data_IF_481289521567
#
_entry.id   IF_481289521567
#
_cell.length_a   1.000
_cell.length_b   1.000
_cell.length_c   1.000
_cell.angle_alpha   90.00
_cell.angle_beta   90.00
_cell.angle_gamma   90.00
#
_symmetry.space_group_name_H-M   'P 1'
#
loop_
_entity.id
_entity.type
_entity.pdbx_description
1 polymer ?
#
# COMPACT_ATOMS: atom_id res chain seq x y z
N UNK A 1 -54.83 42.78 27.76
CA UNK A 1 -54.83 41.65 26.51
C UNK A 1 -53.49 41.45 26.24
N UNK A 2 -52.54 43.25 26.18
CA UNK A 2 -51.44 43.28 25.65
C UNK A 2 -50.34 42.23 26.29
N UNK A 3 -50.01 42.44 27.30
CA UNK A 3 -48.82 41.97 27.89
C UNK A 3 -48.61 40.34 27.77
N UNK A 4 -50.01 39.57 27.34
CA UNK A 4 -49.50 38.12 27.11
C UNK A 4 -49.15 37.99 25.67
N UNK A 5 -48.79 38.99 25.07
CA UNK A 5 -48.67 38.58 23.80
C UNK A 5 -47.10 38.87 23.45
N UNK A 6 -47.17 40.35 24.15
CA UNK A 6 -45.13 40.17 24.53
C UNK A 6 -44.54 39.20 25.13
N UNK A 7 -45.07 38.48 25.86
CA UNK A 7 -44.64 37.50 26.44
C UNK A 7 -43.77 35.89 25.91
N UNK A 8 -44.88 35.69 24.68
CA UNK A 8 -44.78 35.02 23.78
C UNK A 8 -43.81 35.32 22.73
N UNK A 9 -43.53 36.34 22.29
CA UNK A 9 -42.70 36.89 21.12
C UNK A 9 -41.32 36.72 21.70
N UNK A 10 -41.06 36.80 23.26
CA UNK A 10 -39.33 37.27 23.72
C UNK A 10 -39.42 35.96 24.03
N UNK A 11 -40.08 34.95 24.37
CA UNK A 11 -40.04 33.15 24.58
C UNK A 11 -39.26 32.89 23.16
N UNK A 12 -40.14 33.16 21.89
CA UNK A 12 -40.10 32.84 20.55
C UNK A 12 -39.08 33.09 20.36
N UNK A 13 -38.31 34.42 20.39
CA UNK A 13 -36.91 34.80 20.24
C UNK A 13 -35.88 34.52 20.46
N UNK A 14 -35.99 33.87 22.15
CA UNK A 14 -35.25 33.38 23.21
C UNK A 14 -34.71 32.01 22.96
N UNK A 15 -36.15 30.72 22.36
CA UNK A 15 -35.91 29.87 21.65
C UNK A 15 -35.25 29.66 20.30
N UNK A 16 -35.48 30.65 19.17
CA UNK A 16 -34.43 30.84 18.16
C UNK A 16 -33.43 31.02 18.07
N UNK A 17 -33.07 31.81 19.14
CA UNK A 17 -31.70 32.10 19.39
C UNK A 17 -30.79 30.93 20.04
N UNK A 18 -31.71 30.20 21.24
CA UNK A 18 -30.61 28.66 21.16
C UNK A 18 -30.52 27.92 20.93
N UNK A 19 -31.92 27.67 20.05
CA UNK A 19 -31.56 26.58 18.91
C UNK A 19 -30.87 27.04 17.19
N UNK A 20 -30.12 28.51 16.98
CA UNK A 20 -29.23 28.45 16.34
C UNK A 20 -27.55 28.24 17.07
N UNK A 21 -27.43 28.02 18.06
CA UNK A 21 -26.30 27.78 18.87
C UNK A 21 -26.47 25.91 18.55
N UNK A 22 -27.25 25.31 18.09
CA UNK A 22 -27.47 23.73 17.81
C UNK A 22 -26.93 23.19 16.27
N UNK A 23 -25.85 24.50 15.33
CA UNK A 23 -25.37 23.85 14.50
C UNK A 23 -24.26 22.83 15.00
N UNK A 24 -24.63 21.85 15.26
CA UNK A 24 -23.79 20.09 16.05
C UNK A 24 -23.45 20.06 14.24
N UNK A 25 -21.93 20.63 14.41
CA UNK A 25 -20.85 20.20 13.28
C UNK A 25 -20.67 18.72 13.18
N UNK A 26 -21.34 18.10 12.46
CA UNK A 26 -21.10 16.59 11.85
C UNK A 26 -19.71 16.14 12.29
N UNK A 27 -18.70 16.27 13.12
CA UNK A 27 -17.76 15.33 12.86
C UNK A 27 -17.51 14.24 12.01
N UNK A 28 -18.59 13.35 11.74
CA UNK A 28 -18.40 12.34 11.03
C UNK A 28 -18.02 12.54 9.53
N UNK A 29 -18.60 13.61 9.52
CA UNK A 29 -18.67 13.92 7.52
C UNK A 29 -17.21 14.05 7.39
N UNK A 30 -16.62 15.27 8.37
CA UNK A 30 -15.64 15.40 7.89
C UNK A 30 -14.27 14.42 8.33
N UNK A 31 -14.30 13.51 9.01
CA UNK A 31 -13.63 12.50 8.92
C UNK A 31 -13.46 11.32 7.68
N UNK A 32 -14.99 11.33 7.43
CA UNK A 32 -15.14 10.32 6.22
C UNK A 32 -14.71 11.02 5.07
N UNK A 33 -14.39 12.43 4.89
CA UNK A 33 -13.83 13.34 3.55
C UNK A 33 -12.27 13.00 3.71
N UNK A 34 -11.50 13.17 4.79
CA UNK A 34 -10.49 13.38 5.64
C UNK A 34 -9.78 11.85 4.70
N UNK A 35 -10.54 10.67 5.07
CA UNK A 35 -9.87 9.32 4.75
C UNK A 35 -10.79 8.94 3.67
N UNK A 36 -11.27 9.50 2.53
CA UNK A 36 -10.95 9.52 1.50
C UNK A 36 -10.23 10.25 0.82
N UNK A 37 -10.31 11.73 0.71
CA UNK A 37 -9.34 12.31 0.41
C UNK A 37 -7.76 11.70 0.46
N UNK A 38 -7.10 11.10 1.54
CA UNK A 38 -5.80 10.34 1.85
C UNK A 38 -6.11 9.23 1.01
N UNK A 39 -6.81 8.36 1.12
CA UNK A 39 -6.70 7.46 0.22
C UNK A 39 -6.47 7.64 -1.50
N UNK A 40 -7.10 8.72 -2.12
CA UNK A 40 -7.16 9.17 -3.46
C UNK A 40 -5.65 10.25 -3.28
N UNK A 41 -5.20 10.58 -2.05
CA UNK A 41 -3.90 11.33 -2.26
C UNK A 41 -2.74 10.11 -2.61
N UNK A 42 -3.37 8.51 -1.98
CA UNK A 42 -2.25 7.48 -2.22
C UNK A 42 -2.11 6.79 -3.17
N UNK A 43 -3.43 7.24 -3.57
CA UNK A 43 -3.53 6.12 -5.15
C UNK A 43 -3.04 7.14 -6.14
N UNK A 44 -3.52 8.25 -6.39
CA UNK A 44 -2.47 9.54 -7.02
C UNK A 44 -0.74 9.48 -7.18
N UNK A 45 -0.40 9.40 -5.69
CA UNK A 45 1.11 9.23 -5.92
C UNK A 45 1.74 7.81 -6.14
N UNK A 46 0.65 6.82 -5.82
CA UNK A 46 1.30 5.43 -6.79
C UNK A 46 1.10 5.43 -7.81
N UNK A 47 -0.16 5.90 -9.12
CA UNK A 47 -0.10 6.00 -10.30
C UNK A 47 1.05 6.74 -10.83
N UNK A 48 1.28 7.98 -9.93
CA UNK A 48 2.46 9.00 -10.19
C UNK A 48 3.88 8.36 -9.89
N UNK A 49 4.39 7.16 -9.40
CA UNK A 49 5.66 6.66 -9.06
C UNK A 49 5.49 5.66 -10.58
N UNK A 50 4.69 4.85 -10.55
CA UNK A 50 4.21 3.91 -11.60
C UNK A 50 4.96 4.61 -13.16
N UNK A 51 4.02 5.72 -13.27
CA UNK A 51 4.41 6.55 -14.60
C UNK A 51 6.06 7.32 -14.40
N UNK A 52 6.51 7.86 -13.00
CA UNK A 52 7.93 7.72 -12.90
C UNK A 52 9.18 6.52 -13.65
N UNK A 53 8.25 5.44 -13.15
CA UNK A 53 9.07 4.19 -13.02
C UNK A 53 9.14 3.98 -14.30
N UNK A 54 8.31 3.56 -15.61
CA UNK A 54 8.04 3.94 -16.68
C UNK A 54 9.27 4.78 -17.70
N UNK A 55 8.89 6.04 -16.79
CA UNK A 55 10.30 6.92 -17.80
C UNK A 55 11.48 6.83 -17.07
N UNK A 56 11.88 5.81 -16.22
CA UNK A 56 13.24 5.33 -15.85
C UNK A 56 13.41 6.64 -14.75
N UNK A 57 12.45 7.53 -14.37
CA UNK A 57 12.69 8.44 -13.11
C UNK A 57 12.40 8.01 -11.85
N UNK A 58 13.39 9.21 -11.07
CA UNK A 58 13.59 8.35 -9.50
C UNK A 58 11.81 8.52 -9.11
N UNK A 59 11.63 7.63 -7.85
CA UNK A 59 10.60 7.47 -7.41
C UNK A 59 10.61 8.46 -6.02
N UNK A 60 9.52 8.99 -5.69
CA UNK A 60 9.21 9.68 -4.18
C UNK A 60 8.15 9.99 -3.53
N UNK A 61 8.56 9.29 -2.60
CA UNK A 61 7.35 8.71 -1.82
C UNK A 61 7.10 9.76 -0.56
N UNK A 62 5.58 9.70 -0.53
CA UNK A 62 5.02 11.47 0.45
C UNK A 62 4.43 10.69 1.84
N UNK A 63 4.35 10.83 2.86
CA UNK A 63 3.03 10.36 3.81
C UNK A 63 2.59 11.60 4.39
N UNK A 64 1.44 11.51 4.76
CA UNK A 64 0.61 11.86 5.18
C UNK A 64 0.30 12.13 6.28
N UNK A 65 0.95 12.99 7.31
CA UNK A 65 1.88 12.83 8.89
C UNK A 65 0.65 13.70 9.70
N UNK A 66 -0.15 14.35 9.53
CA UNK A 66 -0.96 14.83 9.87
C UNK A 66 -1.73 15.69 9.50
N UNK A 67 -2.88 16.03 9.92
CA UNK A 67 -4.21 15.93 9.07
C UNK A 67 -4.40 17.13 10.40
N UNK A 68 -4.42 18.59 10.78
CA UNK A 68 -4.87 19.87 11.15
C UNK A 68 -6.00 20.16 10.94
N UNK A 69 -7.21 20.22 11.67
CA UNK A 69 -8.01 20.86 11.41
C UNK A 69 -8.84 22.14 12.72
N UNK A 70 -8.78 23.17 12.70
CA UNK A 70 -8.83 24.10 13.70
C UNK A 70 -10.36 24.54 13.00
N UNK A 71 -11.66 25.02 13.98
CA UNK A 71 -12.70 25.96 13.94
C UNK A 71 -12.46 26.39 14.98
N UNK A 72 -12.52 28.06 14.65
CA UNK A 72 -12.23 28.87 15.92
C UNK A 72 -13.62 29.51 15.84
N UNK A 73 -14.56 29.77 16.64
CA UNK A 73 -15.97 30.32 16.53
C UNK A 73 -15.73 31.88 17.80
N UNK A 74 -15.16 32.83 17.34
CA UNK A 74 -15.38 34.16 18.63
C UNK A 74 -16.49 34.54 17.97
N UNK A 75 -17.42 34.54 19.17
CA UNK A 75 -18.55 35.36 19.23
C UNK A 75 -18.23 36.55 20.28
N UNK A 76 -17.91 37.97 19.87
CA UNK A 76 -17.83 38.77 20.56
C UNK A 76 -19.47 39.28 20.54
N UNK A 77 -19.77 39.04 21.82
CA UNK A 77 -21.20 39.68 21.97
C UNK A 77 -21.11 41.20 22.98
N UNK A 78 -20.53 42.01 22.65
CA UNK A 78 -20.46 43.65 23.34
C UNK A 78 -21.75 43.79 23.80
N UNK A 79 -21.95 43.87 25.23
CA UNK A 79 -22.99 44.32 25.59
C UNK A 79 -23.27 45.84 25.56
N UNK A 80 -24.28 46.33 25.07
CA UNK A 80 -24.56 47.91 25.06
C UNK A 80 -24.04 48.54 26.73
N UNK A 81 -23.15 49.55 26.25
CA UNK A 81 -22.97 50.13 27.54
C UNK A 81 -23.53 50.75 27.28
N UNK A 82 -24.68 51.18 28.26
CA UNK A 82 -25.54 52.28 28.50
C UNK A 82 -24.97 53.01 29.82
N UNK A 83 -24.45 54.01 29.19
CA UNK A 83 -23.87 55.18 30.26
C UNK A 83 -25.21 56.48 30.98
N UNK A 84 -25.55 55.63 31.34
CA UNK A 84 -26.84 56.46 32.24
C UNK A 84 -26.02 57.54 33.09
N UNK A 85 -25.95 58.69 32.67
CA UNK A 85 -25.41 60.22 33.41
C UNK A 85 -26.07 61.17 32.53
N UNK A 86 -26.67 62.18 33.53
CA UNK A 86 -27.11 63.80 32.80
C UNK A 86 -25.69 64.37 32.27
N UNK A 87 -26.01 64.93 31.40
CA UNK A 87 -24.81 65.83 30.67
C UNK A 87 -23.91 64.54 29.37
N UNK A 88 -24.20 64.32 28.47
CA UNK A 88 -24.10 63.22 27.45
C UNK A 88 -23.93 64.23 26.28
N UNK A 89 -22.99 64.51 25.33
CA UNK A 89 -22.75 65.26 24.60
C UNK A 89 -23.05 64.85 22.99
N UNK A 90 -23.80 65.42 21.94
CA UNK A 90 -24.20 64.94 20.95
C UNK A 90 -23.06 64.01 20.18
N UNK A 91 -21.88 64.13 20.24
CA UNK A 91 -21.01 62.73 19.87
C UNK A 91 -21.35 61.44 20.73
N UNK A 92 -21.63 61.36 21.38
CA UNK A 92 -21.91 59.88 22.16
C UNK A 92 -22.91 59.53 21.60
N UNK A 93 -23.66 59.43 20.48
CA UNK A 93 -24.68 59.01 19.97
C UNK A 93 -24.44 58.31 18.68
N UNK A 94 -22.91 57.43 18.74
CA UNK A 94 -23.31 56.72 18.14
C UNK A 94 -23.49 55.43 18.53
N UNK A 95 -24.21 54.86 18.72
CA UNK A 95 -24.70 53.07 18.90
C UNK A 95 -23.78 51.84 17.89
N UNK A 96 -22.72 51.42 18.08
CA UNK A 96 -22.02 50.73 17.37
C UNK A 96 -22.43 49.67 17.72
N UNK A 97 -23.10 49.02 17.73
CA UNK A 97 -23.59 47.31 18.20
C UNK A 97 -22.75 46.23 16.58
N UNK A 98 -21.62 46.32 17.71
CA UNK A 98 -20.35 45.62 16.49
C UNK A 98 -21.08 44.18 17.79
N UNK A 99 -22.15 43.50 16.96
CA UNK A 99 -22.21 41.60 16.92
C UNK A 99 -20.85 40.98 15.95
N UNK A 100 -20.04 41.16 16.11
CA UNK A 100 -19.09 40.39 14.97
C UNK A 100 -18.95 38.72 15.86
N UNK A 101 -19.87 37.61 14.41
CA UNK A 101 -18.97 36.50 14.86
C UNK A 101 -18.25 36.13 13.62
N UNK A 102 -16.42 35.82 14.86
CA UNK A 102 -15.79 36.04 13.30
C UNK A 102 -15.34 34.45 13.21
N UNK A 103 -16.18 33.12 12.66
CA UNK A 103 -15.68 31.79 12.31
C UNK A 103 -15.10 31.98 11.23
N UNK A 104 -13.41 31.24 11.50
CA UNK A 104 -12.54 30.88 11.06
C UNK A 104 -12.45 29.15 11.11
N UNK A 105 -12.59 28.63 9.87
CA UNK A 105 -12.01 27.04 9.61
C UNK A 105 -10.74 27.16 8.90
N UNK A 106 -9.80 26.71 9.67
CA UNK A 106 -8.70 26.12 9.26
C UNK A 106 -8.27 24.86 8.83
N UNK A 107 -8.06 24.16 7.86
CA UNK A 107 -7.49 22.91 7.19
C UNK A 107 -5.91 23.14 7.25
N UNK A 108 -5.03 22.24 7.64
CA UNK A 108 -3.93 22.16 7.06
C UNK A 108 -3.24 20.88 6.82
N UNK A 109 -2.97 20.08 5.74
CA UNK A 109 -2.04 18.88 6.18
C UNK A 109 -0.62 19.52 5.60
N UNK A 110 0.00 18.57 6.59
CA UNK A 110 1.25 18.52 6.79
C UNK A 110 1.91 17.19 6.26
N UNK A 111 2.26 17.15 5.08
CA UNK A 111 2.75 15.67 4.33
C UNK A 111 4.56 15.74 4.35
N UNK A 112 5.15 14.53 4.64
CA UNK A 112 6.53 15.20 4.99
C UNK A 112 7.14 13.45 4.16
N UNK A 113 7.99 14.40 2.99
CA UNK A 113 8.85 13.19 2.20
C UNK A 113 9.63 12.25 3.14
N UNK A 114 9.00 10.99 2.65
CA UNK A 114 9.63 9.67 3.09
C UNK A 114 10.90 9.45 2.66
N UNK A 115 12.16 10.38 3.81
CA UNK A 115 13.47 10.14 3.21
C UNK A 115 14.10 9.66 4.15
N UNK A 116 13.86 9.08 5.51
CA UNK A 116 14.65 8.28 6.41
C UNK A 116 15.67 7.16 5.73
N UNK A 117 16.52 6.92 6.21
CA UNK A 117 17.72 6.07 5.67
C UNK A 117 16.67 4.51 6.13
N UNK A 118 16.40 4.90 6.97
CA UNK A 118 15.40 3.10 7.76
C UNK A 118 14.51 3.20 6.40
N UNK A 119 13.10 3.58 5.84
CA UNK A 119 13.00 3.41 4.57
C UNK A 119 12.43 3.46 3.51
N UNK A 120 14.12 4.17 3.34
CA UNK A 120 14.78 3.98 1.78
C UNK A 120 15.77 2.56 1.75
N UNK A 121 15.93 2.24 2.90
CA UNK A 121 16.65 1.20 3.21
C UNK A 121 15.60 -0.64 3.00
N UNK A 122 14.49 -0.32 3.69
CA UNK A 122 13.59 -1.24 3.60
C UNK A 122 12.51 -1.24 2.02
N UNK A 123 12.41 0.21 1.23
CA UNK A 123 12.54 0.07 0.02
C UNK A 123 13.06 -0.44 -0.93
N UNK A 124 14.18 -0.25 -0.68
CA UNK A 124 15.10 -1.00 -1.53
C UNK A 124 15.48 -2.41 -1.19
N UNK A 125 15.26 -2.88 0.41
CA UNK A 125 15.47 -4.39 0.21
C UNK A 125 14.59 -5.21 -0.20
N UNK A 126 15.08 -6.57 -0.72
CA UNK A 126 13.96 -7.94 -0.76
C UNK A 126 12.81 -8.11 0.23
N UNK A 127 11.61 -7.92 -1.03
CA UNK A 127 10.29 -8.37 0.08
C UNK A 127 10.54 -9.56 0.86
N UNK A 128 10.62 -9.73 2.28
CA UNK A 128 10.52 -10.86 3.12
C UNK A 128 9.15 -12.22 2.64
N UNK A 129 9.45 -13.76 2.26
CA UNK A 129 8.54 -13.73 2.85
C UNK A 129 7.32 -13.94 3.89
N UNK A 130 7.77 -13.12 4.78
CA UNK A 130 6.68 -12.95 5.99
C UNK A 130 5.80 -11.62 5.20
N UNK A 131 6.10 -10.74 4.84
CA UNK A 131 5.59 -9.66 3.59
C UNK A 131 4.75 -9.91 2.82
N UNK A 132 5.26 -11.19 2.17
CA UNK A 132 4.88 -11.74 1.13
C UNK A 132 3.42 -12.64 1.54
N UNK A 133 3.46 -13.67 2.49
CA UNK A 133 2.10 -13.85 3.31
C UNK A 133 1.04 -12.99 3.80
N UNK A 134 1.51 -11.70 4.33
CA UNK A 134 0.57 -10.91 4.85
C UNK A 134 0.05 -10.41 3.19
N UNK A 135 0.57 -10.03 2.22
CA UNK A 135 -0.12 -9.73 1.10
C UNK A 135 -0.92 -10.61 0.44
N UNK A 136 -0.58 -11.74 0.56
CA UNK A 136 -1.64 -13.09 0.21
C UNK A 136 -2.64 -12.98 1.14
N UNK A 137 -2.84 -12.37 2.23
CA UNK A 137 -4.20 -12.74 2.96
C UNK A 137 -4.93 -11.74 2.70
N UNK A 138 -4.70 -10.63 2.00
CA UNK A 138 -5.31 -9.57 1.77
C UNK A 138 -5.81 -9.58 0.47
N UNK A 139 -4.95 -10.19 -0.55
CA UNK A 139 -5.31 -10.65 -1.95
C UNK A 139 -4.77 -11.67 -2.93
N UNK A 140 -5.53 -11.76 -4.35
CA UNK A 140 -5.62 -13.18 -4.86
C UNK A 140 -4.04 -13.47 -5.12
N UNK A 141 -3.18 -14.76 -4.83
CA UNK A 141 -2.37 -14.91 -4.64
C UNK A 141 -1.25 -14.87 -6.38
N UNK A 142 -1.94 -14.40 -7.56
CA UNK A 142 -1.48 -14.60 -8.55
C UNK A 142 -0.99 -13.47 -9.21
N UNK A 143 -1.83 -12.33 -8.95
CA UNK A 143 -1.33 -10.92 -8.32
C UNK A 143 -0.57 -10.21 -8.07
N UNK A 144 -0.70 -10.78 -7.08
CA UNK A 144 0.95 -10.79 -5.65
C UNK A 144 2.28 -11.16 -5.97
N UNK A 145 1.87 -12.44 -6.25
CA UNK A 145 3.27 -13.20 -6.46
C UNK A 145 3.62 -12.48 -8.05
N UNK A 146 2.60 -12.35 -9.15
CA UNK A 146 3.18 -11.46 -10.23
C UNK A 146 4.22 -10.36 -9.68
N UNK A 147 3.76 -9.21 -8.81
CA UNK A 147 3.92 -8.15 -8.22
C UNK A 147 5.00 -8.52 -7.81
N UNK A 148 5.48 -9.15 -6.61
CA UNK A 148 6.22 -9.33 -5.64
C UNK A 148 7.55 -10.12 -5.90
N UNK A 149 7.73 -11.15 -7.03
CA UNK A 149 8.55 -12.23 -7.88
C UNK A 149 9.38 -11.19 -8.86
N UNK A 150 11.01 -11.86 -8.00
CA UNK A 150 11.54 -11.19 -9.75
C UNK A 150 12.24 -12.00 -10.04
N UNK A 151 12.70 -12.97 -9.30
CA UNK A 151 12.89 -14.32 -10.25
C UNK A 151 12.96 -15.75 -10.10
N UNK A 152 12.86 -16.47 -10.59
CA UNK A 152 13.00 -17.83 -10.15
C UNK A 152 14.26 -19.15 -10.48
N UNK A 153 14.98 -19.70 -9.99
CA UNK A 153 15.92 -20.10 -10.05
C UNK A 153 16.07 -21.26 -10.05
N UNK A 154 16.38 -22.07 -11.04
CA UNK A 154 16.30 -23.89 -11.03
C UNK A 154 17.59 -24.26 -10.71
N UNK A 155 17.62 -24.68 -10.01
CA UNK A 155 19.12 -25.71 -9.71
C UNK A 155 18.97 -26.90 -9.94
N UNK A 156 19.46 -27.90 -11.21
CA UNK A 156 19.27 -29.09 -11.53
C UNK A 156 19.61 -30.30 -10.69
N UNK A 157 19.26 -31.23 -10.17
CA UNK A 157 19.60 -31.89 -9.47
C UNK A 157 20.58 -33.04 -9.95
N UNK A 158 20.32 -33.35 -11.11
CA UNK A 158 21.33 -34.15 -11.62
C UNK A 158 22.74 -33.49 -12.50
N UNK A 159 22.34 -32.34 -13.23
CA UNK A 159 23.75 -32.11 -13.72
C UNK A 159 24.80 -30.95 -12.26
N UNK A 160 23.45 -30.00 -11.97
CA UNK A 160 23.62 -29.19 -10.59
C UNK A 160 23.81 -27.91 -12.11
N UNK A 161 23.28 -27.77 -12.85
CA UNK A 161 22.69 -26.67 -13.68
C UNK A 161 22.15 -25.87 -13.10
N UNK A 162 22.50 -24.45 -13.24
CA UNK A 162 21.41 -23.15 -12.44
C UNK A 162 21.02 -22.73 -14.04
N UNK A 163 20.07 -22.49 -14.17
CA UNK A 163 18.86 -21.37 -14.37
C UNK A 163 18.10 -20.34 -14.05
N UNK A 164 18.04 -19.12 -14.50
CA UNK A 164 17.63 -18.11 -13.53
C UNK A 164 16.62 -17.30 -14.89
N UNK A 165 15.76 -17.47 -14.85
CA UNK A 165 14.21 -16.48 -15.02
C UNK A 165 13.74 -15.01 -14.65
N UNK A 166 13.87 -14.32 -15.13
CA UNK A 166 13.70 -12.92 -14.24
C UNK A 166 12.39 -11.92 -15.31
N UNK A 167 11.47 -11.78 -13.86
CA UNK A 167 10.41 -10.86 -14.21
C UNK A 167 10.32 -9.62 -14.73
N UNK A 168 11.07 -9.04 -15.40
CA UNK A 168 11.66 -7.80 -16.13
C UNK A 168 12.10 -8.35 -18.10
N UNK A 169 10.33 -7.37 -18.17
CA UNK A 169 10.41 -7.41 -19.51
C UNK A 169 11.76 -6.80 -20.78
N UNK A 170 12.82 -6.25 -20.20
CA UNK A 170 13.81 -5.73 -21.05
C UNK A 170 14.75 -7.01 -21.11
N UNK A 171 14.40 -8.55 -20.61
CA UNK A 171 15.01 -9.30 -20.74
C UNK A 171 14.85 -10.34 -22.15
N UNK A 172 13.05 -9.77 -22.49
CA UNK A 172 12.74 -10.41 -24.17
C UNK A 172 13.33 -9.98 -25.19
N UNK A 173 14.43 -10.61 -25.40
CA UNK A 173 14.86 -9.84 -26.71
C UNK A 173 14.38 -10.34 -28.12
N UNK A 174 13.52 -11.17 -28.48
CA UNK A 174 12.76 -12.03 -29.42
C UNK A 174 11.26 -11.26 -29.52
N UNK A 175 10.74 -10.90 -30.04
CA UNK A 175 9.47 -10.35 -30.32
C UNK A 175 8.40 -11.53 -30.18
N UNK A 176 8.32 -12.70 -31.14
CA UNK A 176 7.54 -13.51 -30.49
C UNK A 176 7.37 -14.73 -29.45
N UNK A 177 8.12 -14.09 -28.43
CA UNK A 177 8.36 -15.33 -27.43
C UNK A 177 7.35 -16.05 -26.73
N UNK A 178 6.35 -15.40 -26.92
CA UNK A 178 4.74 -16.42 -26.77
C UNK A 178 4.65 -17.65 -27.74
N UNK A 179 4.85 -17.21 -28.75
CA UNK A 179 4.68 -18.20 -30.08
C UNK A 179 5.80 -19.13 -30.24
N UNK A 180 7.10 -18.71 -29.82
CA UNK A 180 8.45 -19.66 -29.22
C UNK A 180 8.05 -20.71 -27.95
N UNK A 181 7.49 -20.45 -27.30
CA UNK A 181 7.00 -20.93 -26.18
C UNK A 181 5.82 -21.71 -26.21
N UNK A 182 4.98 -21.67 -27.27
CA UNK A 182 3.80 -22.40 -27.32
C UNK A 182 4.30 -23.70 -28.33
N UNK A 183 5.31 -23.36 -28.94
CA UNK A 183 5.61 -23.93 -30.03
C UNK A 183 6.77 -25.35 -29.62
N UNK A 184 7.56 -24.93 -28.43
CA UNK A 184 8.34 -25.34 -27.96
C UNK A 184 8.13 -26.62 -27.89
N UNK A 185 9.07 -28.36 -27.89
CA UNK A 185 8.60 -28.67 -26.79
C UNK A 185 9.23 -28.83 -26.15
N UNK A 186 9.15 -29.15 -24.84
CA UNK A 186 9.49 -29.22 -22.83
C UNK A 186 10.85 -29.25 -23.31
N UNK A 187 11.72 -30.01 -23.84
CA UNK A 187 13.33 -30.30 -23.74
C UNK A 187 13.91 -29.48 -24.37
N UNK A 188 13.33 -28.28 -25.39
CA UNK A 188 14.13 -27.38 -25.97
C UNK A 188 13.56 -26.06 -25.46
N UNK A 189 13.19 -26.02 -24.19
CA UNK A 189 12.74 -24.47 -23.57
C UNK A 189 13.93 -23.84 -22.99
N UNK A 190 14.61 -24.66 -22.87
CA UNK A 190 16.29 -23.91 -22.05
C UNK A 190 16.72 -23.48 -23.05
N UNK A 191 16.65 -23.66 -24.35
CA UNK A 191 17.31 -22.92 -24.96
C UNK A 191 16.56 -21.40 -25.31
N UNK A 192 15.33 -21.43 -25.12
CA UNK A 192 14.72 -20.31 -25.29
C UNK A 192 15.07 -19.42 -23.75
N UNK A 193 15.33 -20.01 -22.88
CA UNK A 193 16.06 -19.19 -21.37
C UNK A 193 17.00 -17.97 -21.88
N UNK A 194 17.35 -18.06 -22.55
CA UNK A 194 18.49 -16.94 -23.66
C UNK A 194 18.25 -15.57 -23.95
N UNK A 195 16.49 -15.79 -24.59
CA UNK A 195 16.13 -14.68 -25.62
C UNK A 195 14.55 -14.78 -25.16
N UNK A 196 13.82 -15.09 -23.94
CA UNK A 196 12.64 -15.34 -23.69
C UNK A 196 12.14 -15.64 -22.59
N UNK A 197 13.49 -14.72 -21.89
CA UNK A 197 13.53 -14.83 -20.39
C UNK A 197 12.38 -14.36 -19.13
N UNK A 198 11.49 -13.21 -19.52
CA UNK A 198 10.37 -12.98 -18.66
C UNK A 198 9.20 -13.90 -19.25
N UNK A 199 9.12 -14.25 -20.59
CA UNK A 199 8.09 -15.06 -20.77
C UNK A 199 7.85 -16.86 -20.40
N UNK A 200 9.09 -16.87 -20.31
CA UNK A 200 9.59 -18.42 -19.41
C UNK A 200 9.22 -17.91 -18.06
N UNK A 201 9.78 -16.84 -17.53
CA UNK A 201 9.27 -16.45 -15.72
C UNK A 201 8.02 -16.86 -15.41
N UNK A 202 7.01 -15.92 -16.40
CA UNK A 202 5.67 -15.57 -16.20
C UNK A 202 5.26 -17.39 -16.61
N UNK A 203 5.62 -17.95 -17.66
CA UNK A 203 4.99 -19.57 -17.64
C UNK A 203 4.89 -19.75 -16.52
N UNK A 204 6.34 -20.05 -16.20
CA UNK A 204 6.59 -21.36 -14.69
C UNK A 204 5.90 -20.43 -13.33
N UNK A 205 6.05 -19.29 -13.46
CA UNK A 205 4.97 -18.79 -12.23
C UNK A 205 3.88 -19.22 -12.29
N UNK A 206 3.07 -19.27 -13.74
CA UNK A 206 1.43 -20.15 -13.74
C UNK A 206 1.79 -21.61 -13.14
N UNK A 207 2.45 -22.02 -13.83
CA UNK A 207 2.65 -23.57 -13.14
C UNK A 207 3.18 -23.59 -11.63
N UNK A 208 3.96 -22.77 -10.91
CA UNK A 208 3.77 -23.03 -9.39
C UNK A 208 2.75 -22.32 -8.53
N UNK A 209 1.66 -21.15 -9.44
CA UNK A 209 0.76 -21.51 -8.81
C UNK A 209 -0.47 -22.26 -8.89
N UNK A 210 -0.52 -22.95 -10.11
CA UNK A 210 -1.50 -23.71 -10.13
C UNK A 210 -1.00 -25.12 -9.64
N UNK A 211 -0.03 -25.19 -9.00
CA UNK A 211 0.68 -26.26 -8.20
C UNK A 211 0.69 -26.21 -6.91
N UNK A 212 -0.23 -24.88 -6.57
CA UNK A 212 -0.29 -24.56 -5.05
C UNK A 212 0.46 -23.56 -4.65
N UNK A 213 1.37 -22.93 -4.96
CA UNK A 213 2.51 -21.92 -4.51
C UNK A 213 1.47 -21.02 -3.44
N UNK A 214 2.24 -20.96 -2.45
CA UNK A 214 1.74 -19.92 -1.51
C UNK A 214 3.16 -19.48 -0.46
N UNK A 215 2.89 -18.85 0.47
CA UNK A 215 3.89 -18.70 1.50
C UNK A 215 3.26 -18.29 3.27
N UNK A 216 3.47 -19.07 4.19
CA UNK A 216 2.72 -19.62 5.45
C UNK A 216 3.76 -18.89 6.36
N UNK A 217 3.02 -18.12 7.61
CA UNK A 217 3.78 -17.66 8.72
C UNK A 217 3.58 -18.98 9.56
N UNK A 218 5.14 -19.16 9.89
CA UNK A 218 5.46 -20.07 11.41
C UNK A 218 6.39 -19.71 12.35
N UNK A 219 5.76 -20.39 13.25
CA UNK A 219 6.33 -19.66 14.70
C UNK A 219 8.13 -19.98 14.01
N UNK A 220 9.26 -18.82 14.39
CA UNK A 220 10.86 -18.92 14.12
C UNK A 220 11.17 -20.40 15.25
N UNK A 221 12.03 -21.08 14.76
CA UNK A 221 12.38 -22.34 15.53
C UNK A 221 12.95 -21.52 16.62
N UNK A 222 12.88 -22.01 18.07
CA UNK A 222 13.81 -21.03 19.42
C UNK A 222 15.12 -21.01 19.15
N UNK A 223 15.74 -19.83 18.48
CA UNK A 223 17.15 -19.57 18.68
C UNK A 223 17.59 -20.14 19.47
N UNK A 224 18.61 -21.22 19.24
CA UNK A 224 18.99 -21.72 20.48
C UNK A 224 19.98 -21.18 21.40
N UNK A 225 19.46 -21.46 22.41
CA UNK A 225 20.57 -19.37 23.27
C UNK A 225 21.74 -19.69 23.66
N UNK A 226 22.32 -19.01 22.91
CA UNK A 226 23.89 -18.80 22.29
C UNK A 226 23.71 -19.05 24.20
N UNK A 227 25.01 -19.93 24.32
CA UNK A 227 25.85 -19.82 25.88
C UNK A 227 26.45 -18.63 25.86
N UNK A 228 26.19 -17.89 26.02
CA UNK A 228 26.57 -16.08 26.86
C UNK A 228 28.30 -16.67 27.12
N UNK A 229 29.22 -17.50 26.70
CA UNK A 229 30.49 -17.80 27.92
C UNK A 229 31.11 -16.53 27.25
N UNK A 230 30.58 -15.53 28.12
CA UNK A 230 31.85 -14.49 27.98
C UNK A 230 31.50 -13.64 29.34
N UNK A 231 32.72 -14.03 29.96
CA UNK A 231 32.89 -12.95 31.19
C UNK A 231 33.68 -11.31 30.92
N UNK A 232 33.11 -10.79 30.84
CA UNK A 232 32.62 -8.92 30.69
C UNK A 232 32.65 -8.20 31.76
N UNK A 233 32.85 -7.86 33.06
CA UNK A 233 32.58 -6.92 34.12
C UNK A 233 32.38 -5.72 33.12
N UNK A 234 31.90 -4.92 33.49
CA UNK A 234 31.61 -3.23 33.24
C UNK A 234 30.16 -2.70 33.28
N UNK A 235 29.96 -2.09 34.26
CA UNK A 235 28.45 -1.53 35.22
C UNK A 235 27.65 -0.24 33.76
N UNK A 236 26.28 -0.66 34.04
CA UNK A 236 25.97 0.88 33.46
C UNK A 236 24.36 1.01 33.35
N UNK A 237 23.53 0.73 34.20
CA UNK A 237 22.26 0.01 34.87
C UNK A 237 21.56 1.52 34.04
N UNK A 238 20.67 0.58 33.15
CA UNK A 238 19.65 1.40 32.89
C UNK A 238 18.06 0.57 33.40
N UNK A 239 17.14 0.41 33.71
CA UNK A 239 16.27 -0.66 34.87
C UNK A 239 14.96 0.13 33.62
N UNK A 240 15.08 -0.75 32.56
CA UNK A 240 13.48 -1.10 31.96
C UNK A 240 12.93 -2.40 32.39
N UNK A 241 12.08 -2.83 33.33
CA UNK A 241 11.22 -3.29 33.65
C UNK A 241 10.07 -3.38 33.25
N UNK A 242 10.00 -3.77 31.78
CA UNK A 242 8.77 -4.53 30.92
C UNK A 242 8.66 -5.85 30.60
N UNK A 243 8.38 -6.78 31.18
CA UNK A 243 8.23 -8.50 31.35
C UNK A 243 7.55 -8.26 29.42
N UNK A 244 7.58 -8.01 28.79
CA UNK A 244 7.28 -8.42 27.71
C UNK A 244 7.53 -9.95 27.49
N UNK A 245 6.76 -10.17 27.49
CA UNK A 245 6.49 -11.76 26.72
C UNK A 245 7.44 -11.68 25.02
N UNK A 246 8.38 -12.75 25.14
CA UNK A 246 9.06 -12.66 24.15
C UNK A 246 8.33 -12.65 22.73
N UNK A 247 7.84 -11.63 21.64
CA UNK A 247 7.27 -11.84 20.93
C UNK A 247 7.37 -13.16 19.97
N UNK A 248 6.77 -13.74 19.88
CA UNK A 248 7.32 -14.91 19.33
C UNK A 248 7.97 -14.49 17.79
N UNK A 249 8.90 -14.57 17.34
CA UNK A 249 9.69 -14.08 16.34
C UNK A 249 8.85 -14.98 15.12
N UNK A 250 7.95 -14.70 14.23
CA UNK A 250 7.09 -15.14 13.13
C UNK A 250 8.28 -14.74 11.60
N UNK A 251 8.09 -16.06 11.19
CA UNK A 251 9.21 -16.14 9.90
C UNK A 251 8.21 -17.07 8.58
N UNK A 252 8.35 -16.08 7.54
CA UNK A 252 7.33 -16.63 6.34
C UNK A 252 7.81 -17.59 5.70
N UNK A 253 7.30 -18.64 5.51
CA UNK A 253 8.31 -19.82 4.51
C UNK A 253 7.13 -19.75 3.40
N UNK A 254 7.95 -20.15 2.20
CA UNK A 254 7.51 -20.57 0.67
C UNK A 254 6.76 -22.27 0.84
N UNK A 255 5.70 -22.44 0.49
CA UNK A 255 5.03 -23.80 0.37
C UNK A 255 4.22 -23.66 -0.62
N UNK A 256 3.73 -25.24 -0.88
CA UNK A 256 2.69 -25.68 -2.02
C UNK A 256 1.26 -26.19 -1.20
N UNK A 257 0.30 -25.51 -1.35
CA UNK A 257 -0.80 -25.96 -0.59
C UNK A 257 -1.44 -26.17 -1.42
N UNK A 258 -1.60 -27.75 -0.82
CA UNK A 258 -2.55 -28.73 -1.76
C UNK A 258 -3.91 -28.32 -1.97
N UNK A 259 -4.37 -27.38 -1.20
CA UNK A 259 -5.86 -27.13 -1.17
C UNK A 259 -6.29 -26.27 -2.23
N UNK A 260 -5.33 -25.69 -2.89
CA UNK A 260 -5.64 -24.28 -3.58
C UNK A 260 -4.84 -24.75 -5.16
N UNK A 261 -3.92 -26.45 -5.26
CA UNK A 261 -3.60 -26.62 -6.08
C UNK A 261 -4.67 -27.59 -7.44
N UNK A 262 -4.39 -27.74 -8.83
CA UNK A 262 -5.21 -28.47 -9.54
C UNK A 262 -4.14 -29.37 -10.34
N UNK A 263 -2.93 -29.77 -9.51
CA UNK A 263 -1.87 -30.47 -10.06
C UNK A 263 -1.14 -31.05 -8.81
N UNK A 264 -0.21 -32.17 -9.38
CA UNK A 264 0.68 -32.67 -8.25
C UNK A 264 1.27 -32.10 -7.72
N UNK A 265 1.21 -31.57 -5.96
CA UNK A 265 1.52 -31.07 -4.92
C UNK A 265 3.28 -31.09 -4.59
N UNK A 266 4.29 -30.19 -5.13
CA UNK A 266 5.26 -30.28 -4.86
C UNK A 266 5.53 -29.87 -3.53
N UNK A 267 6.99 -30.73 -2.85
CA UNK A 267 7.45 -30.12 -1.34
C UNK A 267 8.04 -29.33 -1.88
N UNK A 268 7.78 -28.17 -0.48
CA UNK A 268 8.09 -28.40 0.76
C UNK A 268 6.31 -27.78 0.83
N UNK A 269 5.15 -28.94 1.32
CA UNK A 269 3.31 -28.35 1.31
C UNK A 269 3.10 -27.63 3.03
N UNK A 270 2.28 -26.97 2.14
CA UNK A 270 1.76 -25.83 3.48
C UNK A 270 1.07 -26.99 4.78
N UNK A 271 1.49 -26.38 6.12
CA UNK A 271 0.72 -27.17 6.95
C UNK A 271 1.91 -27.87 7.60
N UNK A 272 2.90 -28.41 7.00
CA UNK A 272 4.13 -29.61 7.55
C UNK A 272 5.07 -28.79 8.58
N UNK A 273 4.57 -28.94 9.70
CA UNK A 273 5.31 -28.09 11.00
C UNK A 273 6.81 -28.60 11.41
N UNK A 274 7.38 -29.28 9.95
CA UNK A 274 8.79 -29.22 10.01
C UNK A 274 9.47 -28.09 10.34
N UNK A 275 10.25 -28.01 11.67
CA UNK A 275 10.70 -26.60 11.94
C UNK A 275 12.05 -26.06 11.20
N UNK A 276 12.47 -24.95 10.37
CA UNK A 276 12.59 -24.27 9.55
C UNK A 276 14.18 -24.48 9.75
N UNK A 277 14.55 -26.13 10.51
CA UNK A 277 15.98 -25.70 10.60
C UNK A 277 16.05 -26.65 9.30
N UNK A 278 16.76 -25.65 8.24
CA UNK A 278 17.56 -25.91 6.68
C UNK A 278 15.83 -26.03 5.71
N UNK A 279 15.56 -24.24 5.93
CA UNK A 279 14.91 -24.55 4.73
C UNK A 279 15.32 -25.55 3.10
N UNK A 280 14.93 -26.60 3.03
CA UNK A 280 15.20 -27.73 1.88
C UNK A 280 14.97 -26.43 0.42
N UNK A 281 15.02 -25.74 -0.20
CA UNK A 281 14.41 -25.57 -1.58
C UNK A 281 13.13 -26.76 -2.18
N UNK A 282 12.16 -26.45 -3.36
CA UNK A 282 11.42 -26.95 -3.15
C UNK A 282 11.57 -27.72 -3.96
N UNK A 283 11.94 -28.91 -4.00
CA UNK A 283 12.01 -29.87 -5.42
C UNK A 283 10.94 -30.23 -6.51
N UNK A 284 10.69 -30.00 -7.59
CA UNK A 284 10.12 -29.82 -8.57
C UNK A 284 10.08 -30.39 -9.67
N UNK A 285 10.14 -31.93 -10.33
CA UNK A 285 9.80 -32.25 -11.36
C UNK A 285 9.19 -31.58 -12.84
N UNK A 286 10.36 -30.87 -13.47
CA UNK A 286 9.66 -30.14 -14.58
C UNK A 286 9.91 -30.24 -15.91
N UNK A 287 9.10 -30.73 -16.50
CA UNK A 287 9.52 -31.52 -18.25
C UNK A 287 10.57 -30.61 -18.71
N UNK A 288 11.08 -31.44 -19.46
CA UNK A 288 12.75 -30.73 -19.83
C UNK A 288 13.56 -30.53 -18.89
N UNK A 289 13.20 -30.31 -17.49
CA UNK A 289 14.56 -29.83 -16.60
C UNK A 289 14.93 -31.48 -15.67
N UNK A 290 14.04 -32.04 -15.53
CA UNK A 290 14.06 -33.25 -14.51
C UNK A 290 13.79 -32.40 -13.54
N UNK A 291 14.63 -33.04 -12.05
CA UNK A 291 14.07 -32.71 -10.82
C UNK A 291 14.92 -31.85 -10.45
N UNK A 292 14.41 -30.74 -10.02
CA UNK A 292 14.86 -29.24 -9.77
C UNK A 292 14.95 -28.39 -8.00
N UNK A 293 15.83 -28.25 -7.68
CA UNK A 293 15.24 -27.24 -6.75
C UNK A 293 15.11 -26.12 -6.92
N UNK A 294 14.10 -25.30 -6.58
CA UNK A 294 13.59 -23.95 -7.31
C UNK A 294 13.75 -22.98 -6.04
N UNK A 295 14.22 -21.76 -6.20
CA UNK A 295 14.37 -20.73 -5.46
C UNK A 295 13.87 -19.83 -5.89
N UNK A 296 13.20 -19.00 -4.99
CA UNK A 296 11.96 -18.02 -5.40
C UNK A 296 12.90 -16.35 -5.05
N UNK A 297 13.32 -15.48 -5.73
CA UNK A 297 13.98 -14.56 -5.52
C UNK A 297 12.85 -12.75 -5.53
N UNK A 298 12.59 -12.33 -4.32
CA UNK A 298 11.78 -11.38 -4.58
C UNK A 298 12.33 -9.96 -4.74
N UNK A 299 11.34 -9.05 -5.50
CA UNK A 299 11.52 -8.06 -5.77
C UNK A 299 11.85 -7.30 -4.32
N UNK A 300 12.74 -5.59 -4.30
CA UNK A 300 12.26 -4.91 -3.15
C UNK A 300 10.52 -4.22 -3.74
N UNK A 301 10.14 -3.39 -2.74
CA UNK A 301 9.08 -2.52 -2.77
C UNK A 301 9.23 -1.72 -3.87
N UNK A 302 10.88 -1.15 -4.09
CA UNK A 302 10.96 -0.16 -5.58
C UNK A 302 10.63 -1.03 -7.09
N UNK A 303 11.50 -2.39 -6.44
CA UNK A 303 11.30 -3.19 -7.84
C UNK A 303 10.02 -3.86 -8.26
N UNK A 304 9.10 -3.22 -7.51
CA UNK A 304 7.61 -4.02 -7.86
C UNK A 304 7.04 -2.40 -8.46
N UNK A 305 7.66 -1.34 -8.21
CA UNK A 305 6.89 -0.33 -8.93
C UNK A 305 7.69 0.26 -10.20
N UNK A 306 9.17 -0.58 -10.51
CA UNK A 306 9.96 -0.19 -11.28
C UNK A 306 9.16 -1.40 -12.54
N UNK A 307 8.81 -3.03 -12.07
CA UNK A 307 8.11 -3.64 -12.82
C UNK A 307 6.45 -3.23 -13.53
N UNK A 308 5.77 -2.46 -12.86
CA UNK A 308 4.62 -2.02 -13.12
C UNK A 308 5.16 -0.50 -14.14
N UNK A 309 6.36 0.36 -13.98
CA UNK A 309 6.52 0.69 -15.16
C UNK A 309 7.63 0.12 -16.36
N UNK A 310 7.77 -0.72 -16.06
CA UNK A 310 8.34 -1.28 -17.72
C UNK A 310 6.96 -2.27 -17.98
N UNK A 311 5.94 -2.73 -17.96
CA UNK A 311 5.16 -3.17 -18.38
C UNK A 311 4.12 -1.87 -19.17
N UNK A 312 4.15 -0.66 -18.35
CA UNK A 312 3.18 0.60 -18.98
C UNK A 312 4.26 0.59 -19.95
N UNK A 313 5.56 0.57 -19.61
CA UNK A 313 6.20 1.11 -21.20
C UNK A 313 6.52 0.26 -21.87
N UNK A 314 6.41 -0.93 -22.08
CA UNK A 314 6.42 -2.25 -23.00
C UNK A 314 4.84 -2.53 -22.94
N UNK A 315 3.78 -2.42 -23.73
CA UNK A 315 2.49 -2.78 -23.93
C UNK A 315 2.12 -4.22 -24.39
N UNK A 316 3.29 -4.61 -25.16
CA UNK A 316 3.12 -6.21 -25.98
C UNK A 316 3.24 -7.29 -24.57
N UNK A 317 3.57 -6.18 -23.42
CA UNK A 317 3.66 -7.35 -22.16
C UNK A 317 2.76 -7.36 -21.15
N UNK A 318 1.77 -6.15 -21.76
CA UNK A 318 1.09 -5.68 -19.80
C UNK A 318 -0.50 -6.48 -20.69
N UNK A 319 -0.15 -7.78 -21.04
CA UNK A 319 -1.30 -8.69 -21.34
C UNK A 319 -1.80 -9.85 -19.94
N UNK A 320 -2.76 -9.72 -19.26
CA UNK A 320 -2.77 -10.46 -18.12
C UNK A 320 -3.73 -12.14 -18.69
N UNK A 321 -2.48 -12.54 -17.97
CA UNK A 321 -3.30 -14.03 -18.69
C UNK A 321 -3.30 -14.70 -17.00
N UNK A 322 -4.18 -14.86 -15.98
CA UNK A 322 -4.56 -15.13 -15.09
C UNK A 322 -4.95 -16.83 -15.19
N UNK A 323 -4.72 -17.74 -14.18
CA UNK A 323 -4.77 -18.94 -14.17
C UNK A 323 -5.61 -19.58 -12.70
N UNK A 324 -5.40 -18.77 -12.18
CA UNK A 324 -6.46 -19.15 -10.63
C UNK A 324 -7.82 -18.63 -10.96
N UNK A 325 -8.50 -19.21 -10.61
CA UNK A 325 -10.21 -19.05 -10.49
C UNK A 325 -10.28 -17.66 -9.93
N UNK A 326 -9.95 -17.12 -8.54
CA UNK A 326 -10.28 -15.89 -8.17
C UNK A 326 -9.63 -14.88 -8.77
N UNK A 327 -8.23 -15.07 -9.44
CA UNK A 327 -7.43 -13.59 -10.00
C UNK A 327 -8.46 -13.09 -11.28
N UNK A 328 -8.74 -14.79 -12.15
CA UNK A 328 -9.58 -14.28 -13.29
C UNK A 328 -10.70 -13.69 -13.21
N UNK A 329 -11.31 -13.81 -12.03
CA UNK A 329 -12.47 -12.91 -11.60
C UNK A 329 -12.48 -11.29 -11.12
N UNK A 330 -11.12 -10.83 -11.10
CA UNK A 330 -11.04 -9.74 -10.61
C UNK A 330 -10.34 -8.78 -11.98
N UNK A 331 -9.76 -9.52 -12.66
CA UNK A 331 -9.75 -9.25 -14.62
C UNK A 331 -10.74 -9.07 -15.23
N UNK A 332 -11.08 -7.88 -16.01
CA UNK A 332 -12.47 -7.91 -17.24
C UNK A 332 -11.51 -8.88 -18.35
N UNK A 333 -12.39 -9.44 -19.24
CA UNK A 333 -11.98 -10.16 -20.02
C UNK A 333 -11.31 -9.37 -21.53
N UNK A 334 -9.94 -8.64 -21.69
CA UNK A 334 -9.47 -8.34 -22.85
C UNK A 334 -9.12 -7.03 -21.70
N UNK A 335 -9.00 -6.75 -20.34
CA UNK A 335 -8.31 -6.15 -20.09
C UNK A 335 -7.10 -6.16 -19.64
N UNK A 336 -5.72 -4.94 -20.12
CA UNK A 336 -4.11 -5.12 -19.91
C UNK A 336 -4.65 -4.99 -18.21
N UNK A 337 -2.90 -5.92 -17.79
CA UNK A 337 -2.40 -6.22 -16.77
C UNK A 337 -2.68 -4.41 -15.84
N UNK A 338 -2.39 -4.01 -16.38
CA UNK A 338 -2.20 -2.68 -16.25
C UNK A 338 -2.79 -1.67 -17.25
N UNK A 339 -4.33 -1.05 -16.28
CA UNK A 339 -5.05 -0.49 -17.06
C UNK A 339 -4.97 0.87 -16.70
N UNK A 340 -3.74 2.11 -17.63
CA UNK A 340 -3.61 3.30 -17.69
C UNK A 340 -3.96 3.99 -19.04
N UNK A 341 -4.58 4.90 -18.89
CA UNK A 341 -5.09 5.73 -20.06
C UNK A 341 -4.67 6.93 -19.91
N UNK A 342 -4.23 7.41 -21.35
CA UNK A 342 -3.96 9.23 -21.93
C UNK A 342 -5.40 9.70 -21.65
N UNK A 343 -5.56 10.83 -21.45
CA UNK A 343 -5.95 11.96 -21.44
C UNK A 343 -7.46 12.16 -20.35
N UNK A 344 -8.23 13.47 -20.33
CA UNK A 344 -8.73 13.76 -18.98
C UNK A 344 -10.00 12.37 -19.23
N UNK A 345 -9.94 11.73 -19.23
CA UNK A 345 -11.39 10.28 -18.85
C UNK A 345 -12.51 10.82 -18.03
N UNK A 346 -13.70 11.00 -18.12
CA UNK A 346 -14.96 10.77 -17.27
C UNK A 346 -14.41 9.80 -16.25
N UNK A 347 -14.57 9.91 -15.08
CA UNK A 347 -14.46 8.37 -14.12
C UNK A 347 -13.35 7.95 -13.69
N UNK A 348 -12.42 8.59 -13.57
CA UNK A 348 -11.11 7.78 -13.12
C UNK A 348 -11.26 7.47 -11.94
N UNK A 349 -10.67 6.20 -11.74
CA UNK A 349 -10.40 5.64 -10.03
C UNK A 349 -8.94 7.08 -9.54
N UNK A 350 -8.14 6.75 -10.42
CA UNK A 350 -6.93 7.60 -9.63
C UNK A 350 -6.92 8.88 -11.01
N UNK A 351 -6.34 9.66 -11.27
CA UNK A 351 -5.86 10.77 -12.10
C UNK A 351 -4.91 11.57 -11.40
N UNK A 352 -3.80 11.44 -12.54
CA UNK A 352 -2.54 12.78 -12.70
C UNK A 352 -2.11 13.36 -13.11
N UNK A 353 -1.96 14.20 -13.45
CA UNK A 353 -1.46 15.47 -14.60
C UNK A 353 0.36 15.12 -14.42
N UNK A 354 1.32 14.47 -15.25
CA UNK A 354 2.31 14.10 -15.50
C UNK A 354 3.09 14.32 -17.02
N UNK A 355 4.26 14.83 -17.03
CA UNK A 355 5.17 15.31 -18.06
C UNK A 355 4.08 16.25 -19.11
N UNK A 356 3.18 16.67 -18.66
CA UNK A 356 2.23 17.33 -19.78
C UNK A 356 0.77 16.89 -20.74
N UNK A 357 0.90 15.86 -20.08
CA UNK A 357 -0.34 15.20 -20.30
C UNK A 357 -1.03 14.39 -18.98
N UNK A 358 -2.43 13.95 -19.21
CA UNK A 358 -3.28 13.46 -18.31
C UNK A 358 -2.87 12.13 -18.18
N UNK A 359 -2.92 11.27 -17.02
CA UNK A 359 -3.69 9.86 -16.72
C UNK A 359 -4.29 9.93 -16.18
N UNK A 360 -4.96 8.43 -16.39
CA UNK A 360 -6.30 8.16 -15.98
C UNK A 360 -6.27 6.43 -15.65
N UNK A 361 -6.56 5.69 -14.44
CA UNK A 361 -7.22 4.59 -13.94
C UNK A 361 -8.47 4.91 -14.23
N UNK A 362 -9.20 3.82 -15.30
CA UNK A 362 -10.59 3.81 -15.35
C UNK A 362 -11.40 3.51 -13.93
N UNK A 363 -12.35 3.91 -13.79
CA UNK A 363 -13.01 4.07 -12.90
C UNK A 363 -13.52 2.49 -12.55
N UNK A 364 -13.97 1.89 -13.26
CA UNK A 364 -13.94 0.15 -13.79
C UNK A 364 -13.29 -0.70 -13.87
N UNK A 365 -11.62 0.02 -13.65
CA UNK A 365 -10.67 -1.05 -13.73
C UNK A 365 -10.11 -1.93 -12.10
N UNK A 366 -11.00 -2.42 -12.01
CA UNK A 366 -11.12 -3.42 -10.41
C UNK A 366 -9.60 -3.63 -10.56
N UNK A 367 -9.14 -4.59 -11.49
CA UNK A 367 -8.02 -4.73 -10.71
C UNK A 367 -6.82 -3.74 -11.36
N UNK A 368 -6.59 -3.09 -12.11
CA UNK A 368 -5.48 -2.11 -11.41
C UNK A 368 -5.41 -1.41 -10.32
N UNK A 369 -7.19 -1.02 -9.40
CA UNK A 369 -7.37 -0.52 -8.36
C UNK A 369 -6.23 -1.70 -7.33
N UNK A 370 -6.60 -3.03 -7.41
CA UNK A 370 -5.75 -4.13 -6.44
C UNK A 370 -4.52 -3.84 -6.58
N UNK A 371 -4.38 -3.81 -7.66
CA UNK A 371 -2.72 -3.53 -7.94
C UNK A 371 -2.52 -2.92 -7.10
N UNK A 372 -2.79 -0.98 -7.18
CA UNK A 372 -2.50 -0.05 -6.42
C UNK A 372 -2.33 -0.36 -4.88
N UNK A 373 -3.31 -0.94 -4.66
CA UNK A 373 -3.48 -1.39 -3.11
C UNK A 373 -2.30 -2.16 -2.64
N UNK A 374 -2.02 -3.30 -3.26
CA UNK A 374 -0.40 -4.21 -3.21
C UNK A 374 0.64 -3.40 -3.23
N UNK A 375 0.84 -1.98 -3.82
CA UNK A 375 1.62 -1.55 -4.63
C UNK A 375 2.13 -0.56 -2.93
N UNK A 376 0.55 -0.10 -2.01
CA UNK A 376 0.27 0.80 -1.01
C UNK A 376 0.26 0.01 0.07
N UNK A 377 0.15 -1.01 -0.08
CA UNK A 377 0.15 -2.16 0.92
C UNK A 377 2.03 -2.63 1.37
N UNK A 378 2.75 -3.02 0.61
CA UNK A 378 4.36 -2.84 0.20
C UNK A 378 5.31 -1.34 0.98
N UNK A 379 4.55 -0.62 0.21
CA UNK A 379 4.91 1.04 0.97
C UNK A 379 4.97 1.27 1.98
N UNK A 380 3.48 0.62 2.84
CA UNK A 380 3.39 0.85 4.36
C UNK A 380 3.90 -0.22 5.10
N UNK A 381 4.19 -1.65 4.82
CA UNK A 381 5.00 -2.03 5.27
C UNK A 381 6.73 -1.40 5.56
N UNK A 382 7.32 -0.88 4.44
CA UNK A 382 8.37 -0.27 4.71
C UNK A 382 8.44 1.05 5.76
N UNK A 383 7.39 1.85 6.08
CA UNK A 383 7.36 2.65 7.03
C UNK A 383 7.51 1.91 8.38
N UNK A 384 8.42 2.40 8.93
CA UNK A 384 8.69 2.46 10.83
C UNK A 384 8.27 3.40 11.50
N UNK A 385 7.57 2.77 12.52
CA UNK A 385 7.52 3.65 13.72
C UNK A 385 7.86 4.98 13.88
N UNK A 386 9.38 4.74 13.44
CA UNK A 386 10.35 6.38 13.56
C UNK A 386 10.39 7.05 12.59
N UNK A 387 9.94 6.82 11.15
CA UNK A 387 9.64 7.44 10.09
C UNK A 387 8.19 8.48 10.43
N UNK A 388 7.79 8.21 11.15
CA UNK A 388 5.83 9.10 11.71
C UNK A 388 6.90 9.81 12.54
N UNK A 389 7.87 10.81 12.38
CA UNK A 389 8.68 12.10 13.24
C UNK A 389 7.44 13.16 13.90
N UNK A 390 5.79 12.76 13.75
CA UNK A 390 5.28 13.83 14.30
C UNK A 390 4.44 12.77 15.39
N UNK A 391 4.64 13.21 16.74
CA UNK A 391 3.82 13.01 18.04
C UNK A 391 2.90 13.58 17.24
N UNK A 392 1.34 12.82 17.05
CA UNK A 392 -0.22 13.17 16.87
C UNK A 392 -0.12 14.04 18.02
N UNK A 393 -0.11 15.67 17.63
CA UNK A 393 -0.55 16.68 19.24
C UNK A 393 -1.75 16.93 18.97
N UNK A 394 -3.05 16.59 18.99
CA UNK A 394 -4.43 16.71 19.00
C UNK A 394 -4.07 18.15 20.05
N UNK A 395 -3.91 19.53 19.56
CA UNK A 395 -3.87 20.52 20.56
C UNK A 395 -5.52 20.92 20.13
N UNK A 396 -6.50 20.78 21.33
CA UNK A 396 -7.45 21.20 21.59
C UNK A 396 -7.21 22.77 22.56
N UNK A 397 -7.55 23.86 21.38
CA UNK A 397 -7.30 25.38 21.74
C UNK A 397 -8.98 25.39 22.29
N UNK A 398 -9.70 25.71 23.79
CA UNK A 398 -10.38 26.28 23.87
C UNK A 398 -10.35 27.26 23.89
#
# INVERSE_FOLDING_TARGET
MSIRRSRALLALCAALLVASCAAVDQFGSRIDDANKNSQDALNTETLLNILRASRMQPLNFVAITQITGGQSESLNTGLPTITIGPEQTVAQHQFQVSNSVTSGVSSGFQSNPLVSTAFQTAMLSPITPREAALLLAAHPREPVFNAILRQITFRQTASGRVYTFTGDTINDTADDCQAQYDQAPPEKLINLARSCNYTLFVNYLAVFVLAGLSVELLPAPPSKAGKSGGSGSGGGGSADTGSDKSAQSVVGHICFNPSQASENVPQPRCGTLKAAKGQQPPLVFLPGFGDVEVEFGFRSPIGAFNHFGDLLRQPKYNIANYHTKESTLVIQPGEPYLNITYGAGRGCFSGVAYGGGFYCVPADSAHTAMLFDILIQLRNMSIQTTDLNSAFTVRLTN
#
